data_IF_287075704830
#
_entry.id   IF_287075704830
#
_cell.length_a   1.000
_cell.length_b   1.000
_cell.length_c   1.000
_cell.angle_alpha   90.00
_cell.angle_beta   90.00
_cell.angle_gamma   90.00
#
_symmetry.space_group_name_H-M   'P 1'
#
loop_
_entity.id
_entity.type
_entity.pdbx_description
1 polymer ?
#
# COMPACT_ATOMS: atom_id res chain seq x y z
N UNK A 1 8.71 -5.26 25.22
CA UNK A 1 8.80 -6.46 25.02
C UNK A 1 8.49 -7.39 26.63
N UNK A 2 9.19 -7.42 27.83
CA UNK A 2 8.72 -8.16 29.20
C UNK A 2 7.41 -7.68 29.44
N UNK A 3 6.96 -6.59 29.04
CA UNK A 3 5.64 -6.27 29.65
C UNK A 3 4.58 -6.79 28.59
N UNK A 4 4.73 -6.68 27.55
CA UNK A 4 3.63 -7.48 26.19
C UNK A 4 3.44 -9.07 26.75
N UNK A 5 4.83 -9.85 26.96
CA UNK A 5 4.85 -11.25 27.15
C UNK A 5 4.17 -11.62 28.58
N UNK A 6 3.85 -10.84 29.43
CA UNK A 6 2.73 -10.66 30.79
C UNK A 6 1.36 -10.72 30.58
N UNK A 7 1.07 -10.14 29.12
CA UNK A 7 -0.36 -10.21 28.55
C UNK A 7 -0.80 -11.44 28.27
N UNK A 8 -1.97 -11.92 28.70
CA UNK A 8 -2.54 -12.90 28.17
C UNK A 8 -2.41 -13.23 26.51
N UNK A 9 -2.14 -14.53 25.88
CA UNK A 9 -2.28 -14.93 24.66
C UNK A 9 -1.30 -14.31 23.95
N UNK A 10 -0.45 -13.76 24.26
CA UNK A 10 0.55 -12.55 23.97
C UNK A 10 1.32 -13.54 22.48
N UNK A 11 1.77 -14.86 23.09
CA UNK A 11 2.49 -14.96 22.05
C UNK A 11 1.96 -15.51 20.40
N UNK A 12 0.28 -15.67 20.66
CA UNK A 12 -0.18 -15.61 19.51
C UNK A 12 0.01 -14.71 18.57
N UNK A 13 0.31 -13.32 18.91
CA UNK A 13 0.83 -12.13 18.14
C UNK A 13 2.14 -12.04 17.75
N UNK A 14 2.66 -12.34 19.15
CA UNK A 14 4.51 -12.37 19.39
C UNK A 14 4.92 -13.30 18.20
N UNK A 15 4.59 -14.50 18.16
CA UNK A 15 5.27 -15.50 17.60
C UNK A 15 5.90 -16.17 18.99
N UNK A 16 6.28 -17.45 18.55
CA UNK A 16 7.19 -18.97 19.60
C UNK A 16 8.57 -17.70 19.89
N UNK A 17 8.79 -17.96 21.48
CA UNK A 17 9.93 -17.21 22.32
C UNK A 17 11.32 -17.46 22.06
N UNK A 18 11.35 -18.48 21.03
CA UNK A 18 12.51 -19.32 20.21
C UNK A 18 13.22 -17.88 19.40
N UNK A 19 11.86 -17.49 18.79
CA UNK A 19 12.38 -15.93 17.81
C UNK A 19 13.23 -14.65 18.38
N UNK A 20 14.17 -14.75 18.06
CA UNK A 20 15.04 -13.74 18.58
C UNK A 20 13.90 -12.02 18.96
N UNK A 21 14.19 -11.08 20.20
CA UNK A 21 12.88 -10.35 20.37
C UNK A 21 13.32 -9.00 19.25
N UNK A 22 14.06 -9.24 18.75
CA UNK A 22 14.11 -8.31 17.34
C UNK A 22 12.98 -8.71 16.52
N UNK A 23 12.43 -9.75 15.70
CA UNK A 23 11.83 -10.45 15.00
C UNK A 23 10.53 -10.27 15.36
N UNK A 24 10.50 -10.75 16.76
CA UNK A 24 8.85 -10.58 17.97
C UNK A 24 8.32 -9.28 17.34
N UNK A 25 9.56 -7.87 17.64
CA UNK A 25 9.00 -6.58 18.30
C UNK A 25 8.61 -6.16 16.96
N UNK A 26 9.34 -6.87 15.66
CA UNK A 26 8.92 -5.85 14.48
C UNK A 26 7.57 -6.71 13.61
N UNK A 27 7.15 -8.20 14.34
CA UNK A 27 5.80 -8.86 14.14
C UNK A 27 4.94 -7.83 14.70
N UNK A 28 5.03 -7.78 15.97
CA UNK A 28 4.26 -7.37 16.50
C UNK A 28 3.71 -5.63 16.19
N UNK A 29 4.54 -5.10 15.96
CA UNK A 29 4.71 -3.61 15.54
C UNK A 29 4.26 -3.48 14.37
N UNK A 30 3.56 -4.42 13.13
CA UNK A 30 2.85 -4.81 12.05
C UNK A 30 1.55 -4.45 12.24
N UNK A 31 1.71 -5.35 13.29
CA UNK A 31 0.03 -5.75 13.70
C UNK A 31 -0.44 -4.29 13.99
N UNK A 32 0.26 -3.84 15.20
CA UNK A 32 0.31 -2.34 16.27
C UNK A 32 -0.43 -1.06 15.37
N UNK A 33 0.67 -1.56 14.09
CA UNK A 33 0.12 -0.17 13.06
C UNK A 33 -0.99 -0.21 11.96
N UNK A 34 -0.88 -1.55 11.82
CA UNK A 34 -2.67 -2.08 11.00
C UNK A 34 -3.94 -2.19 11.66
N UNK A 35 -3.37 -2.12 13.01
CA UNK A 35 -4.98 -2.21 13.94
C UNK A 35 -5.16 -0.36 13.51
N UNK A 36 -4.05 0.70 13.38
CA UNK A 36 -4.22 2.20 13.74
C UNK A 36 -4.85 2.51 12.03
N UNK A 37 -3.87 2.15 11.21
CA UNK A 37 -3.98 1.98 9.30
C UNK A 37 -5.04 1.37 9.08
N UNK A 38 -5.90 0.92 9.43
CA UNK A 38 -7.28 0.60 8.90
C UNK A 38 -8.03 0.85 9.84
N UNK A 39 -7.97 2.01 11.20
CA UNK A 39 -8.57 2.73 11.60
C UNK A 39 -9.46 1.52 12.13
N UNK A 40 -9.67 0.29 12.73
CA UNK A 40 -10.22 -0.17 13.36
C UNK A 40 -11.18 0.08 14.58
N UNK A 41 -12.05 -0.52 15.21
CA UNK A 41 -12.29 -0.47 16.72
C UNK A 41 -11.96 -1.50 17.84
N UNK A 42 -10.65 -0.79 18.08
CA UNK A 42 -10.10 -1.54 19.79
C UNK A 42 -11.07 -2.05 20.96
N UNK A 43 -12.84 -1.67 20.38
CA UNK A 43 -13.28 -2.21 21.23
C UNK A 43 -14.04 -3.40 20.58
N UNK A 44 -14.26 -3.42 19.57
CA UNK A 44 -14.20 -4.71 18.85
C UNK A 44 -13.60 -6.11 19.04
N UNK A 45 -12.45 -5.29 18.76
CA UNK A 45 -11.46 -6.36 18.99
C UNK A 45 -11.37 -6.87 20.16
N UNK A 46 -11.38 -6.39 21.55
CA UNK A 46 -11.57 -6.78 22.50
C UNK A 46 -12.40 -8.19 22.88
N UNK A 47 -13.63 -7.67 22.41
CA UNK A 47 -14.54 -8.44 22.69
C UNK A 47 -14.82 -9.73 21.69
N UNK A 48 -14.09 -9.73 20.28
CA UNK A 48 -13.63 -10.43 19.33
C UNK A 48 -13.95 -12.06 19.98
N UNK A 49 -14.60 -12.74 18.97
CA UNK A 49 -14.02 -14.28 19.51
C UNK A 49 -13.30 -15.29 19.43
N UNK A 50 -12.25 -14.71 18.81
CA UNK A 50 -11.08 -15.22 18.36
C UNK A 50 -10.08 -14.50 19.40
N UNK A 51 -9.41 -15.63 20.08
CA UNK A 51 -8.24 -15.60 21.38
C UNK A 51 -6.86 -14.49 20.66
N UNK A 52 -6.24 -15.00 19.51
CA UNK A 52 -5.65 -13.89 18.64
C UNK A 52 -5.57 -12.50 18.52
N UNK A 53 -7.27 -12.09 18.17
CA UNK A 53 -7.61 -10.83 17.76
C UNK A 53 -7.70 -9.83 19.62
N UNK A 54 -8.14 -10.77 20.22
CA UNK A 54 -8.45 -10.72 21.88
C UNK A 54 -6.94 -10.13 22.29
N UNK A 55 -5.91 -10.97 22.05
CA UNK A 55 -4.59 -10.86 22.02
C UNK A 55 -3.96 -9.77 21.94
N UNK A 56 -4.23 -9.39 20.35
CA UNK A 56 -3.81 -8.28 19.94
C UNK A 56 -3.96 -6.70 20.24
N UNK A 57 -5.71 -6.98 20.71
CA UNK A 57 -6.57 -5.83 21.50
C UNK A 57 -5.32 -4.91 22.63
N UNK A 58 -5.13 -6.39 23.46
CA UNK A 58 -4.45 -6.36 24.97
C UNK A 58 -3.41 -5.52 24.88
N UNK A 59 -2.68 -6.41 23.49
CA UNK A 59 -1.13 -5.53 23.14
C UNK A 59 -1.14 -3.98 22.35
N UNK A 60 -2.07 -3.76 21.77
CA UNK A 60 -2.35 -2.65 21.41
C UNK A 60 -2.31 -1.82 22.47
N UNK A 61 -3.50 -2.09 23.59
CA UNK A 61 -3.59 -1.11 24.90
C UNK A 61 -2.17 -0.72 25.12
N UNK A 62 -1.26 -2.04 25.83
CA UNK A 62 -0.34 -1.99 26.48
C UNK A 62 0.64 -0.73 25.36
N UNK A 63 0.21 -1.05 23.82
CA UNK A 63 1.68 -0.15 23.33
C UNK A 63 1.31 1.23 23.71
N UNK A 64 -0.25 1.61 23.41
CA UNK A 64 -0.44 3.11 23.36
C UNK A 64 -0.39 3.43 24.88
N UNK A 65 -0.35 2.68 25.70
CA UNK A 65 -0.06 3.44 27.26
C UNK A 65 1.61 3.93 27.14
N UNK A 66 2.67 2.71 26.47
CA UNK A 66 3.86 3.20 26.48
C UNK A 66 4.41 4.35 25.87
N UNK A 67 3.48 4.65 24.61
CA UNK A 67 3.74 6.03 23.92
C UNK A 67 3.49 7.32 24.78
N UNK A 68 2.09 6.90 25.41
CA UNK A 68 1.76 7.88 26.53
C UNK A 68 2.68 8.25 27.43
N UNK A 69 3.32 7.39 28.09
CA UNK A 69 4.04 7.18 29.69
C UNK A 69 5.38 8.06 28.93
N UNK A 70 6.42 7.89 27.84
CA UNK A 70 6.98 8.64 26.77
C UNK A 70 6.62 9.78 26.64
N UNK A 71 5.82 10.07 25.85
CA UNK A 71 5.25 11.42 25.54
C UNK A 71 5.23 11.02 23.90
N UNK A 72 5.64 9.88 23.04
CA UNK A 72 5.75 10.12 21.92
C UNK A 72 4.56 9.53 21.04
N UNK A 73 4.93 9.63 19.80
CA UNK A 73 4.06 9.15 19.28
C UNK A 73 4.77 8.48 17.50
N UNK A 74 4.18 7.55 17.18
CA UNK A 74 4.89 6.90 15.98
C UNK A 74 3.66 7.74 14.59
N UNK A 75 4.17 6.99 13.18
CA UNK A 75 3.51 7.59 12.33
C UNK A 75 2.50 7.12 12.11
N UNK A 76 1.77 6.06 12.31
CA UNK A 76 0.33 5.49 12.23
C UNK A 76 -0.39 6.28 13.47
N UNK A 77 0.29 6.87 14.74
CA UNK A 77 -0.29 7.39 15.37
C UNK A 77 -0.59 8.83 15.55
N UNK A 78 0.14 9.37 14.48
CA UNK A 78 -0.03 10.70 13.97
C UNK A 78 -1.36 10.78 13.31
N UNK A 79 -1.19 9.23 12.17
CA UNK A 79 -2.66 9.62 11.48
C UNK A 79 -3.50 9.43 12.13
N UNK A 80 -3.98 8.27 13.14
CA UNK A 80 -5.23 8.31 13.99
C UNK A 80 -5.24 9.42 15.16
N UNK A 81 -4.59 10.06 15.20
CA UNK A 81 -4.52 11.44 16.50
C UNK A 81 -5.70 12.48 15.95
N UNK A 82 -4.80 12.22 14.26
CA UNK A 82 -5.03 13.41 13.66
C UNK A 82 -6.64 13.18 13.23
N UNK A 83 -6.94 12.20 12.23
CA UNK A 83 -8.83 11.56 12.22
C UNK A 83 -9.39 11.40 13.45
N UNK A 84 -8.93 11.08 14.90
CA UNK A 84 -9.57 11.71 16.39
C UNK A 84 -9.94 13.36 16.32
N UNK A 85 -8.86 13.65 15.99
CA UNK A 85 -8.91 15.20 16.32
C UNK A 85 -9.82 16.10 14.63
N UNK A 86 -9.96 15.01 14.19
CA UNK A 86 -10.96 15.92 12.85
C UNK A 86 -12.51 15.77 13.05
N UNK A 87 -12.51 14.31 13.79
CA UNK A 87 -14.08 13.73 14.19
C UNK A 87 -14.64 14.42 15.28
N UNK A 88 -13.59 14.43 16.38
CA UNK A 88 -14.17 15.10 17.72
C UNK A 88 -14.22 16.70 17.92
N UNK A 89 -13.37 17.13 17.40
CA UNK A 89 -13.59 18.90 17.13
C UNK A 89 -14.34 19.97 15.81
N UNK A 90 -15.24 19.49 15.33
CA UNK A 90 -15.94 20.31 14.42
C UNK A 90 -15.30 21.68 14.06
N UNK A 91 -15.17 22.34 14.98
CA UNK A 91 -14.65 23.58 14.58
C UNK A 91 -13.16 23.55 13.98
N UNK A 92 -12.94 22.98 14.39
CA UNK A 92 -11.28 22.56 14.13
C UNK A 92 -11.34 22.51 11.89
N UNK A 93 -12.36 21.11 12.19
CA UNK A 93 -12.80 20.78 10.70
C UNK A 93 -13.22 21.51 9.97
N UNK A 94 -14.50 22.34 9.98
CA UNK A 94 -14.54 23.33 9.35
C UNK A 94 -13.73 24.32 9.03
N UNK A 95 -12.78 24.98 10.03
CA UNK A 95 -11.82 25.52 10.14
C UNK A 95 -10.75 25.36 8.68
N UNK A 96 -10.63 24.18 8.82
CA UNK A 96 -9.83 23.59 7.28
C UNK A 96 -10.37 22.93 6.28
N UNK A 97 -11.87 23.00 6.15
CA UNK A 97 -12.53 22.87 4.79
C UNK A 97 -12.70 23.91 4.36
N UNK A 98 -12.93 25.21 4.97
CA UNK A 98 -13.08 26.70 4.51
C UNK A 98 -11.51 27.00 3.97
N UNK A 99 -10.11 27.04 4.51
CA UNK A 99 -8.77 26.88 3.89
C UNK A 99 -8.65 25.91 2.51
N UNK A 100 -8.91 24.37 3.08
CA UNK A 100 -9.06 24.04 2.00
C UNK A 100 -10.23 23.56 0.73
N UNK A 101 -10.32 24.74 -0.62
CA UNK A 101 -11.22 24.54 -0.97
C UNK A 101 -11.33 23.07 -2.13
N UNK A 102 -9.59 22.93 -2.44
CA UNK A 102 -9.80 22.11 -3.04
C UNK A 102 -8.82 20.50 -2.91
N UNK A 103 -8.71 19.57 -3.07
CA UNK A 103 -7.66 18.70 -2.61
C UNK A 103 -7.37 17.94 -3.73
N UNK A 104 -6.40 18.04 -3.99
CA UNK A 104 -5.51 16.73 -4.87
C UNK A 104 -4.52 15.78 -4.42
N UNK A 105 -4.86 14.51 -4.66
CA UNK A 105 -3.78 13.74 -4.29
C UNK A 105 -3.59 12.61 -5.54
N UNK A 106 -1.97 12.41 -4.98
CA UNK A 106 -1.34 11.76 -6.03
C UNK A 106 -1.03 10.78 -5.39
N UNK A 107 -0.42 9.70 -6.28
CA UNK A 107 -0.55 8.03 -6.06
C UNK A 107 -1.44 7.41 -4.85
N UNK A 108 -2.89 8.02 -4.79
CA UNK A 108 -3.61 7.37 -3.94
C UNK A 108 -3.89 5.78 -4.08
N UNK A 109 -3.36 4.63 -4.90
CA UNK A 109 -3.07 3.45 -4.37
C UNK A 109 -2.01 3.42 -3.09
N UNK A 110 -1.66 3.82 -3.03
CA UNK A 110 -0.91 3.63 -1.90
C UNK A 110 -1.13 4.49 -0.70
N UNK A 111 -2.78 5.18 -0.82
CA UNK A 111 -2.88 5.26 0.80
C UNK A 111 -3.82 4.21 1.52
N UNK A 112 -3.44 4.45 3.01
CA UNK A 112 -4.33 3.41 3.75
C UNK A 112 -5.60 4.38 4.36
N UNK A 113 -6.36 3.17 4.54
CA UNK A 113 -7.62 3.72 5.10
C UNK A 113 -8.15 4.78 5.84
N UNK A 114 -6.85 5.05 6.96
CA UNK A 114 -6.79 6.22 7.48
C UNK A 114 -7.00 7.49 6.54
N UNK A 115 -5.85 7.70 5.90
CA UNK A 115 -5.60 8.56 4.94
C UNK A 115 -6.77 9.19 4.24
N UNK A 116 -7.18 7.90 3.45
CA UNK A 116 -8.88 7.85 3.08
C UNK A 116 -10.02 8.44 3.83
N UNK A 117 -10.00 8.30 5.22
CA UNK A 117 -11.32 9.01 6.09
C UNK A 117 -10.47 10.31 6.32
N UNK A 118 -9.47 10.20 6.38
CA UNK A 118 -9.14 11.81 6.95
C UNK A 118 -8.97 13.31 5.72
N UNK A 119 -8.89 12.48 4.36
CA UNK A 119 -9.40 13.00 2.82
C UNK A 119 -10.84 13.25 2.72
N UNK A 120 -11.91 12.15 2.94
CA UNK A 120 -13.17 12.67 2.87
C UNK A 120 -13.50 13.39 3.83
N UNK A 121 -13.30 13.55 4.95
CA UNK A 121 -13.60 14.61 6.32
C UNK A 121 -13.38 15.95 5.83
N UNK A 122 -12.06 15.99 5.14
CA UNK A 122 -11.20 17.76 4.72
C UNK A 122 -12.40 17.65 3.31
N UNK A 123 -12.55 16.93 2.77
CA UNK A 123 -13.23 17.22 1.12
C UNK A 123 -14.87 17.45 1.68
N UNK A 124 -15.24 17.27 2.66
CA UNK A 124 -16.85 17.67 3.43
C UNK A 124 -17.82 17.22 2.36
N UNK A 125 -19.13 18.05 1.93
CA UNK A 125 -20.01 18.09 1.15
C UNK A 125 -19.83 18.21 0.03
N UNK A 126 -18.78 19.10 -0.20
CA UNK A 126 -18.72 19.63 -1.70
C UNK A 126 -17.68 19.28 -2.17
N UNK A 127 -17.14 17.74 -1.86
CA UNK A 127 -16.41 16.45 -2.72
C UNK A 127 -15.22 16.87 -3.60
N UNK A 128 -14.71 18.03 -3.39
CA UNK A 128 -13.85 18.89 -4.21
C UNK A 128 -12.59 17.86 -3.92
N UNK A 129 -12.14 16.65 -4.30
CA UNK A 129 -11.27 16.29 -4.57
C UNK A 129 -11.08 15.67 -5.53
N UNK A 130 -9.72 15.44 -6.05
CA UNK A 130 -9.13 14.84 -6.95
C UNK A 130 -8.00 13.70 -6.97
N UNK A 131 -8.61 12.63 -7.42
CA UNK A 131 -7.30 12.13 -7.04
C UNK A 131 -6.55 11.17 -8.51
N UNK A 132 -5.50 10.87 -8.06
CA UNK A 132 -4.58 10.29 -8.98
C UNK A 132 -3.83 9.24 -8.91
N UNK A 133 -3.98 8.20 -9.74
CA UNK A 133 -3.01 6.79 -9.44
C UNK A 133 -3.13 5.59 -10.59
N UNK A 134 -2.63 4.72 -10.11
CA UNK A 134 -2.66 3.76 -10.81
C UNK A 134 -2.54 1.91 -10.18
N UNK A 135 -3.56 1.54 -10.04
CA UNK A 135 -4.12 0.41 -9.20
C UNK A 135 -3.07 -0.91 -9.56
N UNK A 136 -2.19 -0.81 -11.15
CA UNK A 136 -1.17 -1.82 -11.28
C UNK A 136 0.33 -1.48 -10.50
N UNK A 137 0.38 -0.39 -9.97
CA UNK A 137 1.15 0.04 -8.89
C UNK A 137 1.29 -0.05 -7.58
N UNK A 138 0.12 -0.23 -6.81
CA UNK A 138 -0.29 -0.69 -5.64
C UNK A 138 0.89 -1.74 -5.00
N UNK A 139 1.94 -1.45 -4.97
CA UNK A 139 3.13 -2.26 -4.08
C UNK A 139 3.49 -2.27 -2.54
N UNK A 140 2.93 -1.07 -2.14
CA UNK A 140 3.14 -0.66 -0.90
C UNK A 140 2.40 -1.40 0.15
N UNK A 141 1.62 -2.48 -0.17
CA UNK A 141 0.94 -3.01 0.80
C UNK A 141 1.40 -2.92 1.90
N UNK A 142 2.71 -3.32 1.90
CA UNK A 142 3.42 -3.67 3.69
C UNK A 142 3.34 -2.82 3.91
N UNK A 143 3.10 -1.63 3.64
CA UNK A 143 3.50 -0.30 4.48
C UNK A 143 1.97 0.44 4.39
N UNK A 144 0.97 -0.72 4.72
CA UNK A 144 -0.68 -0.25 5.04
C UNK A 144 -1.70 0.13 4.07
N UNK A 145 -0.81 0.45 2.68
CA UNK A 145 -1.23 0.60 1.45
C UNK A 145 -2.38 -0.16 1.06
N UNK A 146 -3.65 0.57 0.70
CA UNK A 146 -4.85 -0.56 0.31
C UNK A 146 -5.48 -0.56 -1.27
N UNK A 147 -4.98 -0.95 -1.93
CA UNK A 147 -5.44 -1.14 -3.52
C UNK A 147 -6.87 -1.10 -3.52
N UNK A 148 -7.68 -1.18 -2.36
CA UNK A 148 -9.33 -1.32 -2.39
C UNK A 148 -9.70 0.41 -2.60
N UNK A 149 -8.71 1.12 -1.94
CA UNK A 149 -9.08 2.96 -1.56
C UNK A 149 -9.39 3.36 -3.21
N UNK A 150 -8.26 2.98 -3.93
CA UNK A 150 -8.43 3.41 -5.36
C UNK A 150 -9.38 2.45 -6.12
N UNK A 151 -9.74 1.44 -6.09
CA UNK A 151 -10.61 0.57 -6.73
C UNK A 151 -12.14 0.94 -6.42
N UNK A 152 -12.68 1.24 -4.93
CA UNK A 152 -13.71 1.48 -4.33
C UNK A 152 -13.91 3.04 -4.54
N UNK A 153 -13.33 3.85 -4.82
CA UNK A 153 -13.08 5.28 -4.84
C UNK A 153 -14.05 5.55 -5.36
N UNK A 154 -14.93 5.40 -6.76
CA UNK A 154 -16.39 6.08 -6.78
C UNK A 154 -17.28 5.35 -5.86
N UNK A 155 -17.34 4.51 -5.30
CA UNK A 155 -18.46 3.99 -4.62
C UNK A 155 -18.79 4.60 -3.33
N UNK A 156 -17.51 5.35 -3.05
CA UNK A 156 -17.74 5.99 -2.26
C UNK A 156 -18.72 7.62 -1.88
N UNK A 157 -19.04 7.86 -3.39
CA UNK A 157 -19.76 8.78 -3.64
C UNK A 157 -21.42 9.01 -4.40
N UNK A 158 -22.20 9.42 -4.46
CA UNK A 158 -23.37 9.27 -5.30
C UNK A 158 -23.65 9.06 -6.61
N UNK A 159 -24.12 7.84 -7.36
CA UNK A 159 -24.28 7.62 -8.50
C UNK A 159 -24.28 9.07 -9.51
N UNK A 160 -23.02 9.01 -10.38
CA UNK A 160 -22.24 10.05 -11.12
C UNK A 160 -21.90 10.99 -10.68
N UNK A 161 -21.52 11.30 -9.37
CA UNK A 161 -21.05 12.50 -8.64
C UNK A 161 -18.96 11.77 -8.73
N UNK A 162 -18.76 10.84 -9.04
CA UNK A 162 -17.15 11.08 -8.69
C UNK A 162 -17.12 10.61 -11.09
N UNK A 163 -16.50 11.55 -11.10
CA UNK A 163 -15.69 11.19 -12.75
C UNK A 163 -14.46 10.28 -12.99
N UNK A 164 -14.85 9.49 -13.57
CA UNK A 164 -13.03 8.87 -14.17
C UNK A 164 -12.77 9.14 -15.76
N UNK A 165 -11.67 9.27 -15.59
CA UNK A 165 -10.72 9.94 -16.15
C UNK A 165 -9.44 9.22 -16.59
N UNK A 166 -9.28 8.13 -17.69
CA UNK A 166 -7.93 6.69 -18.18
C UNK A 166 -6.80 8.01 -18.46
N UNK A 167 -5.74 7.94 -18.12
CA UNK A 167 -4.60 8.24 -19.40
C UNK A 167 -3.97 7.33 -19.20
N UNK A 168 -4.47 6.45 -20.79
CA UNK A 168 -3.92 5.49 -21.98
C UNK A 168 -2.30 5.31 -22.09
N UNK A 169 -2.20 7.15 -22.66
CA UNK A 169 -0.76 6.98 -23.62
C UNK A 169 0.55 6.70 -22.63
N UNK A 170 1.38 5.96 -22.49
CA UNK A 170 3.01 6.04 -21.96
C UNK A 170 3.86 6.92 -23.04
N UNK A 171 4.38 7.94 -22.28
CA UNK A 171 4.96 9.08 -22.42
C UNK A 171 6.48 8.63 -22.42
N UNK A 172 7.10 7.58 -21.29
CA UNK A 172 8.18 7.80 -20.43
C UNK A 172 8.50 6.24 -21.01
N UNK A 173 7.90 4.90 -21.90
CA UNK A 173 8.18 3.84 -21.70
C UNK A 173 8.48 3.32 -23.68
N UNK A 174 9.36 2.73 -23.29
CA UNK A 174 9.71 1.97 -25.27
C UNK A 174 8.47 1.08 -25.82
N UNK A 175 7.87 1.47 -26.70
CA UNK A 175 6.38 0.36 -27.22
C UNK A 175 6.83 -1.16 -27.43
N UNK A 176 8.13 -1.50 -26.99
CA UNK A 176 8.36 -2.81 -26.87
C UNK A 176 8.09 -2.89 -25.34
N UNK A 177 8.47 -2.37 -24.53
CA UNK A 177 8.09 -2.47 -23.10
C UNK A 177 6.53 -2.63 -22.54
N UNK A 178 6.13 -1.40 -23.62
CA UNK A 178 4.57 -1.41 -22.93
C UNK A 178 3.84 -2.63 -23.86
N UNK A 179 4.27 -3.10 -24.66
CA UNK A 179 3.90 -4.81 -25.21
C UNK A 179 3.51 -6.02 -24.80
N UNK A 180 5.10 -5.80 -23.89
CA UNK A 180 5.56 -6.73 -23.11
C UNK A 180 4.83 -7.04 -21.71
N UNK A 181 4.53 -5.47 -20.97
CA UNK A 181 3.51 -5.38 -19.72
C UNK A 181 1.97 -5.41 -20.44
N UNK A 182 1.64 -4.97 -21.51
CA UNK A 182 -0.22 -5.15 -21.85
C UNK A 182 -0.21 -7.10 -21.66
N UNK A 183 0.66 -7.46 -22.60
CA UNK A 183 0.57 -9.15 -22.62
C UNK A 183 0.55 -10.04 -21.56
N UNK A 184 1.57 -9.52 -20.52
CA UNK A 184 1.44 -9.82 -19.20
C UNK A 184 0.83 -9.78 -18.32
N UNK A 185 0.08 -8.46 -17.98
CA UNK A 185 -1.23 -8.33 -17.89
C UNK A 185 -2.69 -8.81 -17.86
N UNK A 186 -2.65 -8.94 -19.43
CA UNK A 186 -3.82 -9.95 -19.76
C UNK A 186 -3.55 -10.92 -19.20
N UNK A 187 -2.52 -11.96 -19.51
CA UNK A 187 -2.52 -13.11 -19.41
C UNK A 187 -2.57 -13.63 -17.24
N UNK A 188 -2.84 -12.06 -16.69
CA UNK A 188 -3.35 -12.69 -15.41
C UNK A 188 -4.79 -12.77 -15.31
N UNK A 189 -5.27 -13.61 -14.39
CA UNK A 189 -6.75 -13.29 -13.55
C UNK A 189 -7.00 -12.34 -12.30
N UNK A 190 -7.44 -11.27 -12.39
CA UNK A 190 -7.69 -10.36 -11.77
C UNK A 190 -9.26 -9.74 -11.27
N UNK A 191 -10.22 -10.95 -11.36
CA UNK A 191 -11.01 -11.15 -10.72
C UNK A 191 -11.29 -12.53 -10.25
N UNK A 192 -11.37 -12.44 -9.06
CA UNK A 192 -12.09 -13.84 -8.34
C UNK A 192 -13.15 -12.81 -7.39
N UNK A 193 -14.10 -14.41 -7.16
CA UNK A 193 -15.71 -14.30 -6.61
C UNK A 193 -16.44 -12.72 -6.67
N UNK A 194 -16.76 -12.56 -8.15
CA UNK A 194 -17.11 -11.31 -8.55
C UNK A 194 -16.58 -10.16 -8.08
N UNK A 195 -15.04 -9.87 -7.67
CA UNK A 195 -14.34 -9.10 -7.22
C UNK A 195 -13.56 -8.29 -8.19
N UNK A 196 -12.87 -7.19 -8.58
CA UNK A 196 -12.12 -6.89 -9.65
C UNK A 196 -10.79 -6.46 -8.80
N UNK A 197 -9.52 -6.71 -9.12
CA UNK A 197 -8.79 -6.19 -8.53
C UNK A 197 -7.97 -5.25 -9.33
N UNK A 198 -8.34 -5.00 -10.71
CA UNK A 198 -7.70 -4.40 -11.58
C UNK A 198 -9.20 -3.39 -12.38
N UNK A 199 -8.39 -2.05 -12.61
CA UNK A 199 -9.28 -1.68 -13.68
C UNK A 199 -9.33 -2.00 -15.26
N UNK A 200 -9.74 -2.37 -16.36
CA UNK A 200 -9.90 -2.70 -17.24
C UNK A 200 -9.29 -1.55 -18.22
N UNK A 201 -7.86 -1.88 -18.61
CA UNK A 201 -6.90 0.04 -19.21
C UNK A 201 -6.08 -1.58 -20.57
N UNK A 202 -5.60 -0.81 -21.19
CA UNK A 202 -4.74 -1.06 -22.02
C UNK A 202 -3.56 0.07 -22.27
N UNK A 203 -2.27 -0.15 -22.29
CA UNK A 203 -1.47 1.57 -22.20
C UNK A 203 -0.96 1.75 -23.31
N UNK A 204 -1.21 2.79 -23.64
CA UNK A 204 -0.25 3.01 -25.62
C UNK A 204 0.74 3.13 -25.53
N UNK A 205 1.35 3.22 -26.42
CA UNK A 205 2.66 4.12 -27.05
C UNK A 205 2.21 5.32 -27.74
N UNK A 206 3.25 6.31 -26.99
CA UNK A 206 2.72 7.86 -27.96
C UNK A 206 3.33 7.58 -29.69
N UNK A 207 2.63 8.27 -30.36
CA UNK A 207 2.89 8.36 -31.83
C UNK A 207 4.28 8.56 -32.05
N UNK A 208 5.54 8.88 -31.32
CA UNK A 208 6.51 9.74 -31.24
C UNK A 208 7.51 8.31 -31.68
N UNK A 209 8.60 8.28 -32.75
CA UNK A 209 9.50 7.23 -32.81
C UNK A 209 10.54 6.99 -31.94
N UNK A 210 10.34 5.68 -31.33
CA UNK A 210 11.71 5.59 -30.34
C UNK A 210 12.62 4.43 -31.20
N UNK A 211 14.01 4.68 -30.55
CA UNK A 211 15.05 4.08 -31.05
C UNK A 211 14.85 2.64 -31.33
N UNK A 212 14.96 1.91 -32.57
CA UNK A 212 14.78 0.68 -32.29
C UNK A 212 16.16 -0.20 -31.78
N UNK A 213 15.90 -0.17 -30.93
CA UNK A 213 16.48 -1.02 -29.99
C UNK A 213 16.07 -2.38 -29.33
N UNK A 214 16.78 -3.32 -28.76
CA UNK A 214 16.26 -4.67 -28.57
C UNK A 214 15.55 -4.14 -26.84
N UNK A 215 14.39 -4.08 -26.23
CA UNK A 215 14.22 -3.05 -24.92
C UNK A 215 13.88 -4.02 -24.24
N UNK A 216 13.69 -5.73 -24.60
CA UNK A 216 12.95 -6.87 -23.97
C UNK A 216 13.75 -7.72 -24.23
N UNK A 217 15.11 -8.32 -23.15
CA UNK A 217 15.68 -9.64 -23.34
C UNK A 217 15.09 -10.49 -22.32
N UNK A 218 14.87 -11.80 -23.22
CA UNK A 218 14.67 -12.83 -21.90
C UNK A 218 16.34 -13.93 -21.75
N UNK A 219 16.71 -13.98 -20.92
CA UNK A 219 18.17 -14.48 -20.28
C UNK A 219 17.64 -16.06 -19.76
N UNK A 220 18.42 -16.54 -20.29
CA UNK A 220 17.86 -18.30 -19.97
C UNK A 220 19.31 -18.91 -19.46
N UNK A 221 19.24 -19.35 -17.83
CA UNK A 221 20.32 -20.03 -17.55
C UNK A 221 19.79 -21.41 -17.99
N UNK A 222 20.61 -22.26 -18.80
CA UNK A 222 20.50 -23.61 -18.45
C UNK A 222 20.68 -24.32 -17.01
N UNK A 223 19.97 -25.13 -16.46
CA UNK A 223 19.82 -25.48 -15.16
C UNK A 223 20.28 -26.94 -15.14
N UNK A 224 22.40 -26.63 -15.06
CA UNK A 224 22.77 -27.92 -14.39
C UNK A 224 22.45 -28.39 -13.22
N UNK A 225 22.05 -29.41 -12.90
CA UNK A 225 21.30 -29.58 -11.24
C UNK A 225 22.72 -29.53 -9.80
N UNK A 226 22.00 -28.52 -9.31
CA UNK A 226 22.84 -28.30 -8.17
C UNK A 226 23.83 -27.36 -8.15
N UNK A 227 23.85 -26.16 -8.60
CA UNK A 227 24.60 -24.73 -8.65
C UNK A 227 23.64 -23.79 -9.08
N UNK A 228 23.08 -22.84 -7.55
CA UNK A 228 22.56 -21.44 -7.77
C UNK A 228 23.57 -20.54 -8.39
N UNK A 229 24.62 -20.78 -8.73
CA UNK A 229 25.80 -19.85 -9.04
C UNK A 229 25.74 -19.65 -10.92
N UNK A 230 25.45 -20.12 -11.48
CA UNK A 230 25.10 -20.28 -12.83
C UNK A 230 24.74 -19.21 -13.36
N UNK A 231 23.56 -19.06 -13.09
CA UNK A 231 22.41 -17.33 -13.41
C UNK A 231 22.98 -16.10 -13.15
N UNK A 232 23.71 -16.04 -12.39
CA UNK A 232 24.69 -14.89 -11.60
C UNK A 232 25.84 -14.56 -12.69
N UNK A 233 26.38 -15.28 -13.27
CA UNK A 233 27.26 -15.70 -14.49
C UNK A 233 27.25 -14.90 -15.62
N UNK A 234 26.19 -15.41 -15.88
CA UNK A 234 25.03 -14.92 -17.10
C UNK A 234 24.49 -13.53 -17.27
N UNK A 235 23.90 -13.16 -16.34
CA UNK A 235 23.81 -11.90 -15.88
C UNK A 235 24.62 -11.07 -15.90
N UNK A 236 25.60 -11.36 -15.45
CA UNK A 236 26.83 -10.86 -14.96
C UNK A 236 27.70 -10.33 -16.83
N UNK A 237 28.20 -11.44 -17.21
CA UNK A 237 28.31 -11.08 -18.60
C UNK A 237 27.64 -10.39 -19.80
N UNK A 238 26.37 -10.42 -19.78
CA UNK A 238 25.03 -9.85 -20.49
C UNK A 238 25.31 -8.71 -19.87
N UNK A 239 25.01 -7.81 -18.85
CA UNK A 239 25.58 -6.64 -18.05
C UNK A 239 26.88 -6.21 -18.38
N UNK A 240 27.76 -6.97 -18.87
CA UNK A 240 29.20 -6.27 -19.09
C UNK A 240 29.05 -6.26 -21.00
N UNK A 241 28.55 -7.30 -21.51
CA UNK A 241 28.07 -7.17 -23.15
C UNK A 241 27.68 -5.87 -23.60
N UNK A 242 26.56 -5.28 -22.37
CA UNK A 242 25.37 -3.81 -22.45
C UNK A 242 26.42 -2.55 -22.09
N UNK A 243 27.04 -3.23 -20.98
CA UNK A 243 27.97 -2.18 -21.35
C UNK A 243 29.04 -1.51 -22.16
N UNK A 244 29.72 -2.42 -22.64
CA UNK A 244 30.39 -2.05 -24.20
C UNK A 244 29.90 -1.49 -25.14
N UNK A 245 28.36 -1.84 -25.06
CA UNK A 245 27.74 -1.41 -26.22
C UNK A 245 26.99 -0.52 -25.71
N UNK A 246 26.25 0.29 -24.70
CA UNK A 246 25.84 1.40 -23.58
C UNK A 246 27.15 2.06 -22.94
N UNK A 247 28.17 3.05 -23.48
CA UNK A 247 28.50 3.26 -22.40
C UNK A 247 27.93 4.32 -21.28
N UNK A 248 27.77 4.42 -20.60
CA UNK A 248 27.33 4.49 -19.13
C UNK A 248 28.16 5.80 -18.02
#
# INVERSE_FOLDING_TARGET
MYEFRALPDAQLVMGPDERGRWVQSEGLLKWLNKVREEALDVAQLRDAPDAEVRALAACFHQYQKLLEQHNCLDFSGIQYEALQLLTQQPAVLTQLQQRFSHLMVDEYQDTNTIQERILLLLAGDRHNLCVVGDDDQGLYRFRGATIRNILEFPTLFPDGACKRVTLSTNYRSHPDIIRFYNQWMEAQTWTQVSRSFRYPKTIEPPDEPFPDVPTVVRLGAEDVAGTQTHWHAEVRAFLDALRLRFPW
#
